data_IF_756992467366
#
_entry.id   IF_756992467366
#
_cell.length_a   1.000
_cell.length_b   1.000
_cell.length_c   1.000
_cell.angle_alpha   90.00
_cell.angle_beta   90.00
_cell.angle_gamma   90.00
#
_symmetry.space_group_name_H-M   'P 1'
#
loop_
_entity.id
_entity.type
_entity.pdbx_description
1 polymer ?
#
# COMPACT_ATOMS: atom_id res chain seq x y z
N UNK A 1 -14.35 15.38 -11.49
CA UNK A 1 -15.68 14.32 -10.74
C UNK A 1 -16.37 15.57 -10.06
N UNK A 2 -17.79 15.61 -9.67
CA UNK A 2 -18.27 16.88 -8.87
C UNK A 2 -19.43 15.82 -7.78
N UNK A 3 -18.98 16.20 -6.17
CA UNK A 3 -19.51 15.17 -5.45
C UNK A 3 -20.70 16.35 -4.64
N UNK A 4 -21.56 15.42 -4.12
CA UNK A 4 -22.65 16.58 -3.39
C UNK A 4 -22.20 15.99 -1.87
N UNK A 5 -21.86 17.38 -1.62
CA UNK A 5 -20.96 17.37 -0.18
C UNK A 5 -22.05 18.38 0.74
N UNK A 6 -22.10 18.30 2.02
CA UNK A 6 -22.91 19.06 2.73
C UNK A 6 -22.13 18.53 4.29
N UNK A 7 -22.23 19.83 4.92
CA UNK A 7 -21.93 20.20 6.60
C UNK A 7 -23.14 19.89 7.43
N UNK A 8 -23.20 18.74 8.28
CA UNK A 8 -24.08 18.20 9.05
C UNK A 8 -24.39 18.97 10.59
N UNK A 9 -25.19 19.02 11.13
CA UNK A 9 -25.78 19.41 12.32
C UNK A 9 -24.55 19.47 13.37
N UNK A 10 -23.40 18.37 13.42
CA UNK A 10 -22.47 18.10 14.17
C UNK A 10 -21.33 18.50 13.38
N UNK A 11 -21.15 19.46 12.74
CA UNK A 11 -20.13 19.99 11.84
C UNK A 11 -19.34 18.81 10.95
N UNK A 12 -19.99 17.97 10.31
CA UNK A 12 -18.78 17.54 10.06
C UNK A 12 -19.54 16.72 8.51
N UNK A 13 -18.23 16.48 7.32
CA UNK A 13 -18.40 16.52 6.11
C UNK A 13 -19.10 15.20 5.87
N UNK A 14 -20.40 15.31 4.99
CA UNK A 14 -21.34 14.10 4.59
C UNK A 14 -21.54 14.50 3.24
N UNK A 15 -20.53 12.77 2.48
CA UNK A 15 -20.87 12.77 1.03
C UNK A 15 -22.24 12.00 0.62
N UNK A 16 -23.09 12.58 -0.28
CA UNK A 16 -24.58 12.09 -0.60
C UNK A 16 -24.03 11.03 -2.01
N UNK A 17 -25.13 9.90 -1.77
CA UNK A 17 -25.18 9.60 -3.14
C UNK A 17 -26.05 9.95 -3.88
N UNK A 18 -26.88 9.04 -4.99
CA UNK A 18 -27.56 9.28 -6.14
C UNK A 18 -29.27 9.09 -5.30
N UNK A 19 -29.01 7.91 -3.56
CA UNK A 19 -29.59 7.41 -3.89
C UNK A 19 -30.11 8.49 -2.22
N UNK A 20 -29.67 9.72 -1.96
CA UNK A 20 -29.16 10.47 -1.10
C UNK A 20 -29.03 10.16 0.34
N UNK A 21 -28.22 8.50 0.75
CA UNK A 21 -27.31 8.37 1.56
C UNK A 21 -26.34 9.05 2.05
N UNK A 22 -26.17 9.25 2.91
CA UNK A 22 -25.11 10.46 3.46
C UNK A 22 -23.72 8.99 3.90
N UNK A 23 -22.64 9.23 4.02
CA UNK A 23 -21.36 9.00 4.40
C UNK A 23 -20.91 10.09 5.03
N UNK A 24 -20.63 10.09 6.20
CA UNK A 24 -19.45 10.75 7.09
C UNK A 24 -17.94 10.35 6.86
N UNK A 25 -17.32 12.06 6.45
CA UNK A 25 -16.24 11.55 6.20
C UNK A 25 -15.47 11.66 7.37
N UNK A 26 -14.38 11.14 7.78
CA UNK A 26 -13.67 11.23 8.97
C UNK A 26 -11.48 11.44 8.17
N UNK A 27 -10.72 12.23 8.73
CA UNK A 27 -9.27 12.31 8.61
C UNK A 27 -8.82 10.83 9.20
N UNK A 28 -7.94 10.38 8.23
CA UNK A 28 -7.23 9.27 8.55
C UNK A 28 -6.06 9.55 9.54
N UNK A 29 -6.49 8.64 10.64
CA UNK A 29 -5.48 8.74 12.13
C UNK A 29 -6.37 9.83 13.08
N UNK A 30 -7.77 9.90 13.18
CA UNK A 30 -8.09 10.50 14.13
C UNK A 30 -8.68 9.41 14.76
N UNK A 31 -9.12 8.21 14.01
CA UNK A 31 -8.72 6.83 14.89
C UNK A 31 -7.57 6.48 15.70
N UNK A 32 -7.15 6.22 16.81
CA UNK A 32 -6.27 6.62 17.71
C UNK A 32 -5.91 4.63 17.84
N UNK A 33 -6.35 4.05 16.59
CA UNK A 33 -5.68 2.47 16.46
C UNK A 33 -4.11 3.28 15.70
N UNK A 34 -3.21 3.16 16.36
CA UNK A 34 -1.55 2.75 15.94
C UNK A 34 -2.18 1.52 14.67
N UNK A 35 -1.49 1.61 13.70
CA UNK A 35 -1.58 0.71 12.46
C UNK A 35 -1.99 -0.77 12.73
N UNK A 36 -2.89 -1.06 12.47
CA UNK A 36 -3.84 -2.60 13.50
C UNK A 36 -2.35 -3.86 12.84
N UNK A 37 -2.33 -4.81 13.85
CA UNK A 37 -1.25 -5.49 14.71
C UNK A 37 -1.19 -6.38 13.03
N UNK A 38 -2.49 -7.15 12.82
CA UNK A 38 -2.49 -7.63 11.45
C UNK A 38 -2.37 -7.06 10.06
N UNK A 39 -2.01 -5.83 9.85
CA UNK A 39 -1.48 -5.05 8.48
C UNK A 39 0.15 -5.36 8.79
N UNK A 40 0.34 -4.86 10.20
CA UNK A 40 1.62 -4.78 10.37
C UNK A 40 2.63 -6.15 10.51
N UNK A 41 1.54 -7.43 10.56
CA UNK A 41 2.38 -8.65 10.37
C UNK A 41 2.67 -9.11 9.51
N UNK A 42 1.50 -8.88 8.18
CA UNK A 42 1.49 -9.29 6.50
C UNK A 42 2.40 -8.50 6.29
N UNK A 43 2.71 -7.21 6.69
CA UNK A 43 3.92 -6.17 6.11
C UNK A 43 5.19 -6.97 6.40
N UNK A 44 5.29 -7.14 7.41
CA UNK A 44 6.55 -7.95 8.07
C UNK A 44 6.57 -9.39 7.21
N UNK A 45 5.85 -10.25 6.90
CA UNK A 45 5.75 -10.98 6.49
C UNK A 45 5.87 -10.94 4.93
N UNK A 46 5.66 -10.27 4.29
CA UNK A 46 5.75 -9.63 2.86
C UNK A 46 6.95 -9.17 2.38
N UNK A 47 7.99 -8.25 3.69
CA UNK A 47 9.16 -8.05 3.54
C UNK A 47 10.36 -8.84 3.93
N UNK A 48 9.85 -10.05 4.57
CA UNK A 48 10.77 -11.13 4.93
C UNK A 48 10.97 -12.20 3.10
N UNK A 49 9.91 -12.05 2.59
CA UNK A 49 9.55 -12.66 1.57
C UNK A 49 10.20 -12.22 0.35
N UNK A 50 9.99 -11.13 0.57
CA UNK A 50 10.88 -9.98 -0.87
C UNK A 50 12.50 -9.99 -0.69
N UNK A 51 12.87 -10.22 1.25
CA UNK A 51 14.34 -9.94 1.16
C UNK A 51 15.02 -11.30 1.17
N UNK A 52 14.37 -12.73 1.09
CA UNK A 52 14.30 -13.85 0.51
C UNK A 52 14.64 -13.93 -0.61
N UNK A 53 13.59 -13.15 -1.52
CA UNK A 53 13.85 -13.47 -3.05
C UNK A 53 14.84 -12.09 -3.38
N UNK A 54 15.38 -11.46 -2.85
CA UNK A 54 16.14 -10.54 -3.33
C UNK A 54 17.81 -11.00 -2.56
N UNK A 55 17.92 -12.19 -1.81
CA UNK A 55 18.61 -12.69 -1.41
C UNK A 55 19.04 -13.72 -2.53
N UNK A 56 18.18 -14.53 -3.07
CA UNK A 56 18.15 -15.45 -3.59
C UNK A 56 18.82 -14.72 -4.91
N UNK A 57 18.39 -13.90 -5.35
CA UNK A 57 18.66 -13.63 -6.63
C UNK A 57 20.04 -12.56 -6.34
N UNK A 58 20.66 -12.08 -5.66
CA UNK A 58 21.64 -11.71 -5.37
C UNK A 58 22.28 -12.88 -4.94
N UNK A 59 22.38 -13.81 -4.73
CA UNK A 59 23.37 -15.27 -4.69
C UNK A 59 23.63 -16.06 -6.07
N UNK A 60 22.24 -16.35 -6.94
CA UNK A 60 22.55 -16.67 -8.08
C UNK A 60 23.13 -15.59 -9.14
N UNK A 61 23.02 -14.10 -9.11
CA UNK A 61 23.35 -13.26 -9.72
C UNK A 61 24.82 -13.72 -10.94
N UNK A 62 25.66 -13.99 -10.32
CA UNK A 62 26.90 -13.97 -10.96
C UNK A 62 26.61 -15.56 -11.44
N UNK A 63 25.98 -15.90 -12.56
CA UNK A 63 25.82 -16.75 -13.69
C UNK A 63 26.71 -16.10 -14.92
N UNK A 64 27.41 -17.17 -14.89
CA UNK A 64 28.61 -16.68 -16.28
C UNK A 64 27.57 -16.64 -17.67
N UNK A 65 26.55 -17.28 -17.82
CA UNK A 65 25.52 -17.28 -18.73
C UNK A 65 24.68 -16.28 -18.65
N UNK A 66 24.42 -15.52 -18.19
CA UNK A 66 23.48 -14.27 -17.93
C UNK A 66 23.82 -12.93 -18.51
N UNK A 67 23.37 -12.22 -19.40
CA UNK A 67 24.16 -11.30 -19.72
C UNK A 67 23.35 -9.97 -18.47
N UNK A 68 24.65 -9.43 -18.40
CA UNK A 68 24.74 -8.08 -17.65
C UNK A 68 23.13 -6.98 -17.75
N UNK A 69 22.59 -6.73 -18.60
CA UNK A 69 21.50 -5.86 -19.28
C UNK A 69 20.16 -6.54 -18.75
N UNK A 70 20.56 -7.61 -18.62
CA UNK A 70 19.26 -8.39 -17.55
C UNK A 70 19.13 -8.27 -16.34
N UNK A 71 20.42 -8.44 -15.71
CA UNK A 71 20.61 -8.38 -14.43
C UNK A 71 20.45 -7.06 -13.87
N UNK A 72 20.40 -6.01 -14.44
CA UNK A 72 20.22 -4.27 -13.95
C UNK A 72 18.35 -4.07 -14.37
N UNK A 73 18.14 -5.03 -15.22
CA UNK A 73 16.48 -4.81 -15.36
C UNK A 73 15.48 -5.89 -14.43
N UNK A 74 16.11 -6.93 -13.67
CA UNK A 74 15.46 -7.58 -12.60
C UNK A 74 15.79 -6.61 -11.28
N UNK A 75 16.76 -6.62 -10.84
CA UNK A 75 17.68 -6.01 -9.65
C UNK A 75 16.81 -4.47 -9.62
N UNK A 76 15.96 -3.91 -10.70
CA UNK A 76 15.60 -2.53 -10.42
C UNK A 76 13.91 -2.87 -10.93
N UNK A 77 13.73 -3.81 -10.81
CA UNK A 77 12.37 -4.04 -10.88
C UNK A 77 11.88 -5.00 -9.10
N UNK A 78 13.34 -4.95 -8.59
CA UNK A 78 13.00 -5.56 -7.12
C UNK A 78 13.11 -4.38 -6.04
N UNK A 79 13.27 -3.42 -6.68
CA UNK A 79 13.72 -2.01 -5.87
C UNK A 79 12.48 -1.18 -6.13
#
# INVERSE_FOLDING_TARGET
QTLNMEVDSAQHLVVRDVSLQGSRLAMPGASQESMPAEIKQELEALDNEWHQQHSAFSEQQKCLFIHSDWLGRIEASLQ
#
